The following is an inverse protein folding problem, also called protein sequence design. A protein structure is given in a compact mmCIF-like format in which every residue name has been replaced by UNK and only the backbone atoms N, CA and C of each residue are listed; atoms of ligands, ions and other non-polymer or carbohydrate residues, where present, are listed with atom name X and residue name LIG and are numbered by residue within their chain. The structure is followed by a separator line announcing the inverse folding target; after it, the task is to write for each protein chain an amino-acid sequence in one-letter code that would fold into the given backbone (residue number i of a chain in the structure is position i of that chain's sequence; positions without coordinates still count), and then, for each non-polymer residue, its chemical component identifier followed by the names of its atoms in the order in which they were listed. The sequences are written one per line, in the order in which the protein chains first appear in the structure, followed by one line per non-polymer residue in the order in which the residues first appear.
data_IF_765758128809
#
_entry.id   IF_765758128809
#
_cell.length_a   1.000
_cell.length_b   1.000
_cell.length_c   1.000
_cell.angle_alpha   90.00
_cell.angle_beta   90.00
_cell.angle_gamma   90.00
#
_symmetry.space_group_name_H-M   'P 1'
#
loop_
_entity.id
_entity.type
_entity.pdbx_description
1 polymer ?
#
# COMPACT_ATOMS: atom_id res chain seq x y z
N UNK A 1 -6.87 -12.44 7.63
CA UNK A 1 -6.15 -12.25 8.67
C UNK A 1 -5.68 -13.38 10.04
N UNK A 2 -6.89 -14.38 10.02
CA UNK A 2 -6.94 -15.15 10.88
C UNK A 2 -7.73 -14.57 12.58
N UNK A 3 -7.90 -13.38 12.70
CA UNK A 3 -8.31 -13.06 13.78
C UNK A 3 -10.41 -13.41 14.55
N UNK A 4 -10.63 -14.81 13.38
CA UNK A 4 -11.98 -14.95 13.31
C UNK A 4 -12.22 -15.28 15.05
N UNK A 5 -13.11 -15.17 15.86
CA UNK A 5 -13.41 -15.80 17.31
C UNK A 5 -12.30 -15.51 18.54
N UNK A 6 -11.55 -14.46 18.05
CA UNK A 6 -11.36 -13.83 19.03
C UNK A 6 -9.34 -13.92 18.81
N UNK A 7 -8.60 -15.30 18.16
CA UNK A 7 -7.87 -15.67 17.99
C UNK A 7 -6.51 -14.74 18.21
N UNK A 8 -5.90 -14.95 19.17
CA UNK A 8 -4.69 -13.93 19.71
C UNK A 8 -3.30 -14.65 18.48
N UNK A 9 -3.48 -15.90 17.86
CA UNK A 9 -2.49 -16.49 17.23
C UNK A 9 -2.55 -16.17 15.99
N UNK A 10 -3.57 -16.14 15.58
CA UNK A 10 -3.81 -16.22 14.05
C UNK A 10 -3.61 -16.97 12.94
N UNK A 11 -3.90 -18.36 13.23
CA UNK A 11 -3.05 -19.51 12.83
C UNK A 11 -3.85 -19.90 11.49
N UNK A 12 -5.27 -19.31 11.45
CA UNK A 12 -6.14 -19.37 10.53
C UNK A 12 -6.02 -18.59 9.14
N UNK A 13 -4.97 -18.10 9.36
CA UNK A 13 -4.67 -16.74 8.13
C UNK A 13 -2.97 -16.50 7.81
N UNK A 14 -2.78 -15.39 7.25
CA UNK A 14 -1.85 -14.73 7.07
C UNK A 14 -1.22 -13.59 7.98
N UNK A 15 -1.90 -13.10 9.13
CA UNK A 15 -1.67 -12.46 10.00
C UNK A 15 -0.24 -13.33 11.05
N UNK A 16 0.82 -12.31 11.62
CA UNK A 16 1.45 -13.16 12.13
C UNK A 16 1.58 -12.78 13.67
N UNK A 17 0.29 -12.59 14.55
CA UNK A 17 -0.05 -12.05 15.81
C UNK A 17 0.56 -11.25 16.29
N UNK A 18 1.06 -10.38 15.27
CA UNK A 18 1.72 -8.88 16.35
C UNK A 18 1.04 -7.58 14.95
N UNK A 19 0.91 -6.69 15.86
CA UNK A 19 0.61 -5.37 15.37
C UNK A 19 1.56 -4.62 13.92
N UNK A 20 2.37 -5.08 13.72
CA UNK A 20 3.14 -4.92 12.69
C UNK A 20 2.89 -5.64 11.44
N UNK A 21 2.43 -7.23 11.74
CA UNK A 21 2.04 -8.24 11.00
C UNK A 21 0.58 -8.54 10.67
N UNK A 22 -0.32 -7.79 11.22
CA UNK A 22 -1.74 -7.75 11.31
C UNK A 22 -2.51 -6.45 10.34
N UNK A 23 -1.95 -6.35 9.04
CA UNK A 23 -2.55 -5.19 8.46
C UNK A 23 -3.12 -5.08 7.14
N UNK A 24 -3.89 -4.66 6.44
CA UNK A 24 -3.98 -4.71 4.77
C UNK A 24 -3.73 -3.83 4.35
N UNK A 25 -3.36 -3.37 3.09
CA UNK A 25 -3.28 -2.37 2.18
C UNK A 25 -4.74 -2.71 0.67
N UNK A 26 -5.74 -1.64 0.90
CA UNK A 26 -6.58 -1.98 -0.60
C UNK A 26 -5.70 -1.06 -1.34
N UNK A 27 -5.43 -1.18 -2.44
CA UNK A 27 -4.98 -0.45 -3.71
C UNK A 27 -6.06 -0.26 -4.89
N UNK A 28 -6.13 0.70 -5.49
CA UNK A 28 -7.04 0.52 -7.10
C UNK A 28 -6.78 2.16 -7.93
N UNK A 29 -6.85 1.84 -9.01
CA UNK A 29 -6.63 3.29 -9.69
C UNK A 29 -7.36 4.61 -9.23
N UNK A 30 -7.52 5.44 -9.07
CA UNK A 30 -7.93 6.32 -8.69
C UNK A 30 -8.51 7.07 -10.11
N UNK A 31 -9.99 7.90 -10.00
CA UNK A 31 -10.61 8.59 -11.03
C UNK A 31 -10.71 9.83 -10.78
N UNK A 32 -9.45 10.12 -9.96
CA UNK A 32 -9.05 11.62 -9.56
C UNK A 32 -8.06 12.12 -10.71
N UNK A 33 -8.26 13.22 -11.21
CA UNK A 33 -7.34 13.77 -12.15
C UNK A 33 -5.82 13.82 -11.16
N UNK A 34 -4.64 13.50 -11.87
CA UNK A 34 -3.33 13.83 -11.19
C UNK A 34 -2.82 12.98 -10.24
N UNK A 35 -3.80 11.67 -9.83
CA UNK A 35 -3.93 10.61 -8.98
C UNK A 35 -3.45 9.09 -9.69
N UNK A 36 -2.83 8.21 -9.61
CA UNK A 36 -2.94 7.19 -10.04
C UNK A 36 -3.31 6.44 -9.79
N UNK A 37 -3.65 6.10 -8.30
CA UNK A 37 -4.43 5.27 -7.12
C UNK A 37 -4.62 5.50 -6.00
N UNK A 38 -5.85 4.86 -5.42
CA UNK A 38 -5.78 5.05 -4.18
C UNK A 38 -5.54 4.25 -3.38
N UNK A 39 -5.10 4.49 -2.28
CA UNK A 39 -4.80 3.25 -0.79
C UNK A 39 -5.78 3.55 0.16
N UNK A 40 -6.06 2.58 0.82
CA UNK A 40 -6.82 2.38 2.11
C UNK A 40 -6.05 1.74 3.19
N UNK A 41 -5.53 2.15 3.94
CA UNK A 41 -4.69 1.40 5.08
C UNK A 41 -6.14 0.61 6.25
N UNK A 42 -5.77 -0.49 6.56
CA UNK A 42 -6.54 -1.09 7.77
C UNK A 42 -5.86 -1.85 8.69
N UNK A 43 -6.02 -1.33 10.13
CA UNK A 43 -5.18 -2.27 10.79
C UNK A 43 -6.35 -3.57 11.38
N UNK A 44 -5.89 -4.71 11.43
CA UNK A 44 -6.56 -5.52 11.69
C UNK A 44 -6.44 -6.41 13.26
N UNK A 45 -7.18 -5.59 13.96
CA UNK A 45 -7.11 -6.21 15.46
C UNK A 45 -6.26 -8.00 15.57
N UNK A 46 -5.95 -8.07 16.61
CA UNK A 46 -5.35 -9.11 17.59
C UNK A 46 -6.60 -9.95 18.29
N UNK A 47 -6.79 -10.72 18.27
CA UNK A 47 -7.75 -11.51 19.60
C UNK A 47 -9.12 -10.98 19.35
N UNK A 48 -9.54 -9.99 18.54
CA UNK A 48 -10.66 -9.16 18.36
C UNK A 48 -11.03 -8.89 16.96
N UNK A 49 -12.60 -8.91 17.03
CA UNK A 49 -12.93 -8.72 15.30
C UNK A 49 -13.50 -7.35 14.74
N UNK A 50 -12.17 -6.33 14.96
CA UNK A 50 -12.27 -5.46 14.81
C UNK A 50 -11.48 -4.83 13.81
N UNK A 51 -11.65 -3.87 12.60
CA UNK A 51 -11.08 -3.11 11.42
C UNK A 51 -11.06 -1.57 12.27
N UNK A 52 -9.50 -1.00 12.03
CA UNK A 52 -9.58 0.31 12.12
C UNK A 52 -9.12 0.50 10.54
N UNK A 53 -9.82 1.78 10.83
CA UNK A 53 -9.64 2.68 9.19
C UNK A 53 -9.12 3.85 9.41
N UNK A 54 -8.84 4.41 10.39
CA UNK A 54 -8.87 5.95 11.01
C UNK A 54 -7.28 6.53 11.18
N UNK A 55 -6.35 5.43 10.60
CA UNK A 55 -4.66 5.82 10.11
C UNK A 55 -4.18 5.78 9.19
N UNK A 56 -3.10 6.30 9.02
CA UNK A 56 -2.06 5.97 8.10
C UNK A 56 -1.06 4.98 8.54
N UNK A 57 -0.49 4.04 7.65
CA UNK A 57 0.74 3.22 8.61
C UNK A 57 1.75 3.54 7.25
N UNK A 58 3.14 4.90 7.45
CA UNK A 58 4.33 4.69 6.81
C UNK A 58 4.90 3.35 6.19
N UNK A 59 5.03 2.66 6.43
CA UNK A 59 5.87 1.32 6.28
C UNK A 59 4.80 0.72 5.18
N UNK A 60 3.41 0.78 5.68
CA UNK A 60 2.47 0.00 4.35
C UNK A 60 2.90 1.32 2.83
N UNK A 61 2.84 2.00 3.59
CA UNK A 61 2.29 3.09 2.23
C UNK A 61 3.81 3.23 1.26
N UNK A 62 4.27 2.93 1.84
CA UNK A 62 6.27 2.78 0.81
C UNK A 62 5.87 1.54 0.03
N UNK A 63 5.02 0.69 0.25
CA UNK A 63 5.09 -0.78 -0.70
C UNK A 63 4.07 -0.26 -1.79
N UNK A 64 3.11 0.79 -1.29
CA UNK A 64 1.57 1.10 -2.89
C UNK A 64 2.51 1.19 -3.89
N UNK A 65 3.19 2.05 -4.19
CA UNK A 65 4.10 2.51 -5.62
C UNK A 65 4.19 1.01 -6.17
N UNK A 66 5.67 0.55 -5.44
CA UNK A 66 6.35 -0.65 -6.10
C UNK A 66 4.65 -1.67 -6.26
N UNK A 67 4.02 -2.00 -5.62
CA UNK A 67 3.19 -2.84 -5.71
C UNK A 67 2.04 -2.21 -6.92
N UNK A 68 1.68 -0.79 -7.33
CA UNK A 68 0.76 -0.17 -8.29
C UNK A 68 1.94 -0.26 -9.88
N UNK A 69 3.02 -0.31 -9.78
CA UNK A 69 3.93 -0.98 -10.72
C UNK A 69 3.87 -2.22 -11.04
N UNK A 70 4.28 -3.08 -10.05
CA UNK A 70 4.10 -4.51 -10.44
C UNK A 70 2.60 -5.29 -10.80
N UNK A 71 1.62 -4.80 -10.16
CA UNK A 71 0.23 -5.34 -10.80
C UNK A 71 0.07 -4.02 -12.13
N UNK A 72 0.94 -3.35 -12.70
CA UNK A 72 0.37 -2.79 -14.10
C UNK A 72 -0.75 -1.48 -13.65
N UNK A 73 -1.09 -1.14 -12.61
CA UNK A 73 -1.69 -0.01 -12.25
C UNK A 73 -1.18 1.16 -13.07
N UNK A 74 0.25 1.16 -12.93
CA UNK A 74 0.80 2.35 -13.27
C UNK A 74 2.37 1.53 -13.88
N UNK A 75 2.30 2.16 -15.13
CA UNK A 75 3.41 1.22 -16.26
C UNK A 75 4.62 2.86 -16.37
N UNK A 76 5.64 2.27 -16.16
CA UNK A 76 6.80 3.34 -16.84
C UNK A 76 7.11 3.68 -17.97
N UNK A 77 7.11 4.18 -18.58
CA UNK A 77 7.55 4.96 -20.15
C UNK A 77 8.80 3.91 -20.36
N UNK A 78 8.55 3.68 -21.78
CA UNK A 78 9.88 2.84 -22.53
C UNK A 78 11.27 3.66 -21.89
N UNK A 79 12.24 2.98 -21.50
CA UNK A 79 13.30 2.97 -21.70
C UNK A 79 13.66 4.06 -20.20
N UNK A 80 12.31 4.67 -18.84
CA UNK A 80 12.30 4.90 -17.77
C UNK A 80 13.15 4.23 -16.78
N UNK A 81 14.26 4.67 -16.03
CA UNK A 81 14.80 3.84 -14.70
C UNK A 81 13.62 4.21 -13.39
N UNK A 82 13.25 5.51 -13.53
CA UNK A 82 12.25 5.93 -12.29
C UNK A 82 10.81 6.27 -12.99
N UNK A 83 9.61 5.96 -11.80
CA UNK A 83 8.18 6.38 -12.73
C UNK A 83 7.98 7.01 -11.01
N UNK A 84 7.53 8.45 -10.70
CA UNK A 84 6.58 8.89 -9.99
C UNK A 84 4.96 8.52 -9.85
N UNK A 85 4.87 7.88 -8.96
CA UNK A 85 3.56 7.16 -8.19
C UNK A 85 2.90 8.15 -7.50
N UNK A 86 1.65 9.15 -7.86
CA UNK A 86 0.78 9.69 -7.14
C UNK A 86 -0.14 9.30 -6.38
N UNK A 87 -0.21 8.85 -5.29
CA UNK A 87 -1.13 8.05 -4.33
C UNK A 87 -2.07 8.82 -3.13
N UNK A 88 -3.50 8.90 -3.01
CA UNK A 88 -4.26 9.63 -2.36
C UNK A 88 -4.33 8.58 -1.00
N UNK A 89 -4.21 8.83 -0.46
CA UNK A 89 -4.74 8.11 1.32
C UNK A 89 -6.22 8.65 1.41
N UNK A 90 -6.71 7.32 1.35
CA UNK A 90 -8.17 7.70 1.76
C UNK A 90 -8.86 7.51 3.00
N UNK A 91 -7.79 7.26 3.72
CA UNK A 91 -7.81 7.80 5.39
C UNK A 91 -7.34 8.65 5.99
N UNK A 92 -6.62 9.75 5.23
CA UNK A 92 -6.43 10.58 5.69
C UNK A 92 -6.45 12.45 4.68
N UNK A 93 -6.71 11.65 3.74
CA UNK A 93 -6.96 12.37 2.07
C UNK A 93 -5.82 13.16 2.05
N UNK A 94 -4.71 12.34 2.51
CA UNK A 94 -3.23 13.43 1.90
C UNK A 94 -2.99 12.40 0.41
N UNK A 95 -2.44 13.72 0.03
CA UNK A 95 -1.61 13.11 -1.77
C UNK A 95 -0.38 12.80 -1.08
N UNK A 96 0.44 11.64 -1.11
CA UNK A 96 1.70 10.98 -0.99
C UNK A 96 2.64 10.93 -2.91
N UNK A 97 3.48 11.29 -3.29
CA UNK A 97 3.96 10.67 -4.24
C UNK A 97 5.38 10.24 -3.60
N UNK A 98 5.48 8.60 -4.33
CA UNK A 98 6.72 7.46 -4.69
C UNK A 98 7.26 7.13 -6.00
N UNK A 99 8.73 8.40 -5.57
CA UNK A 99 9.66 7.27 -6.75
C UNK A 99 9.98 6.25 -6.92
N UNK A 100 9.53 5.51 -7.71
CA UNK A 100 9.77 4.19 -8.14
C UNK A 100 11.09 3.87 -8.90
N UNK A 101 12.57 3.49 -8.52
CA UNK A 101 12.67 2.57 -9.12
C UNK A 101 12.80 1.42 -10.15
N UNK A 102 12.50 1.56 -11.45
CA UNK A 102 12.05 0.22 -12.12
C UNK A 102 13.11 -0.53 -12.92
N UNK A 103 12.87 -1.90 -13.38
CA UNK A 103 13.82 -2.29 -14.55
C UNK A 103 13.32 -1.62 -15.70
N UNK A 104 14.15 -1.54 -16.63
CA UNK A 104 13.79 -1.20 -18.28
C UNK A 104 13.13 -2.33 -18.80
N UNK A 105 13.33 -3.56 -18.38
CA UNK A 105 12.95 -4.56 -19.35
C UNK A 105 11.67 -5.41 -18.96
N UNK A 106 11.47 -5.44 -17.86
CA UNK A 106 10.33 -5.85 -17.07
C UNK A 106 9.22 -5.28 -16.33
N UNK A 107 8.99 -3.92 -16.13
CA UNK A 107 8.20 -3.17 -15.70
C UNK A 107 8.18 -3.59 -14.38
N UNK A 108 8.61 -3.91 -13.79
CA UNK A 108 8.96 -4.77 -12.05
C UNK A 108 9.95 -3.23 -11.03
N UNK A 109 9.52 -3.11 -9.91
CA UNK A 109 9.70 -2.07 -9.19
C UNK A 109 10.68 -2.87 -8.53
N UNK A 110 12.07 -1.94 -7.98
CA UNK A 110 13.24 -2.07 -7.83
C UNK A 110 13.16 -1.81 -6.11
N UNK A 111 13.15 -0.23 -6.15
CA UNK A 111 13.23 0.49 -4.80
C UNK A 111 12.51 1.44 -4.61
N UNK A 112 11.66 1.81 -3.81
CA UNK A 112 11.03 3.25 -3.81
C UNK A 112 11.40 4.37 -2.84
N UNK A 113 11.12 5.85 -3.03
CA UNK A 113 11.03 6.69 -2.40
C UNK A 113 10.49 7.57 -1.77
N UNK A 114 9.64 7.45 -0.69
CA UNK A 114 8.01 8.15 -0.12
C UNK A 114 8.19 9.14 0.47
N UNK A 115 7.36 10.68 -0.46
CA UNK A 115 7.60 11.61 0.05
C UNK A 115 5.87 11.87 0.12
N UNK A 116 5.57 12.68 1.29
CA UNK A 116 3.92 13.26 1.57
C UNK A 116 4.27 14.69 1.23
N UNK A 117 3.40 14.95 0.51
CA UNK A 117 2.70 16.58 0.46
C UNK A 117 1.43 16.97 1.22
N UNK A 118 1.99 17.70 1.61
CA UNK A 118 0.80 18.45 2.74
C UNK A 118 -0.48 19.47 1.91
#
# INVERSE_FOLDING_TARGET
MGSKNGDVRQLDGVGGATSTTSKVAVIKPSEQQGIDVEYTFIQVAIGKETLDFSGNCGNMASGVGPFAVEEGLVRAEPGATHVDVSILNTNTGKRIVETVEVDERVNTAKTAIMSVLA
#
